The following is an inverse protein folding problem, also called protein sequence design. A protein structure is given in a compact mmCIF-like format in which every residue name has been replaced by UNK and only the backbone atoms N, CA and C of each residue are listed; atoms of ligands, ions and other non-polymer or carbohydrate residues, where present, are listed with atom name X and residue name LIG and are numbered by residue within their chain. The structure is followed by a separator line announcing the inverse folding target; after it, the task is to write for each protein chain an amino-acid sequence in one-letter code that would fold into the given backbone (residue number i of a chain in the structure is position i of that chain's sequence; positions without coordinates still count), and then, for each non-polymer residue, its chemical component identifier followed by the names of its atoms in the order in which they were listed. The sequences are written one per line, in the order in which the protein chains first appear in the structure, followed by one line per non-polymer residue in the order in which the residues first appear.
data_IF_069398465255
#
_entry.id   IF_069398465255
#
_cell.length_a   1.000
_cell.length_b   1.000
_cell.length_c   1.000
_cell.angle_alpha   90.00
_cell.angle_beta   90.00
_cell.angle_gamma   90.00
#
_symmetry.space_group_name_H-M   'P 1'
#
loop_
_entity.id
_entity.type
_entity.pdbx_description
1 polymer ?
#
# COMPACT_ATOMS: atom_id res chain seq x y z
N UNK A 1 72.67 -70.32 5.52
CA UNK A 1 71.30 -69.38 5.90
C UNK A 1 71.86 -67.98 5.93
N UNK A 2 71.68 -67.43 5.03
CA UNK A 2 72.00 -65.63 4.96
C UNK A 2 70.84 -65.66 3.74
N UNK A 3 69.58 -65.05 3.93
CA UNK A 3 69.10 -64.89 2.18
C UNK A 3 67.42 -64.29 3.01
N UNK A 4 67.02 -63.59 4.08
CA UNK A 4 66.32 -63.13 4.36
C UNK A 4 65.87 -61.14 4.80
N UNK A 5 67.40 -61.15 4.75
CA UNK A 5 67.12 -59.63 5.08
C UNK A 5 67.39 -58.58 3.94
N UNK A 6 67.85 -58.75 2.73
CA UNK A 6 67.87 -57.93 1.80
C UNK A 6 66.40 -57.38 1.06
N UNK A 7 65.80 -58.40 1.05
CA UNK A 7 64.39 -58.21 0.38
C UNK A 7 63.46 -57.15 1.29
N UNK A 8 63.48 -57.52 2.86
CA UNK A 8 62.64 -56.26 3.52
C UNK A 8 62.92 -55.22 3.29
N UNK A 9 64.43 -54.84 3.23
CA UNK A 9 64.68 -53.18 3.53
C UNK A 9 64.41 -52.61 1.93
N UNK A 10 64.15 -52.89 0.89
CA UNK A 10 63.76 -52.74 -0.44
C UNK A 10 62.38 -52.31 -0.28
N UNK A 11 61.56 -53.54 0.28
CA UNK A 11 60.12 -53.40 0.50
C UNK A 11 59.90 -51.69 1.36
N UNK A 12 60.07 -51.59 2.49
CA UNK A 12 59.72 -50.42 3.12
C UNK A 12 60.36 -48.80 2.53
N UNK A 13 61.87 -48.96 1.60
CA UNK A 13 61.77 -47.90 0.99
C UNK A 13 60.64 -47.41 0.32
N UNK A 14 60.19 -48.24 -0.71
CA UNK A 14 59.30 -47.87 -1.82
C UNK A 14 57.77 -47.96 -1.22
N UNK A 15 57.69 -48.33 -0.13
CA UNK A 15 56.72 -48.19 0.88
C UNK A 15 56.53 -46.63 1.38
N UNK A 16 58.02 -45.99 1.79
CA UNK A 16 58.14 -45.15 2.16
C UNK A 16 57.72 -43.60 1.27
N UNK A 17 58.41 -44.37 0.39
CA UNK A 17 58.48 -43.33 -1.20
C UNK A 17 56.81 -43.68 -1.65
N UNK A 18 56.25 -44.03 -2.04
CA UNK A 18 54.89 -44.11 -2.18
C UNK A 18 54.08 -43.39 -1.10
N UNK A 19 53.95 -43.64 0.20
CA UNK A 19 53.50 -42.91 1.24
C UNK A 19 53.76 -40.83 1.08
N UNK A 20 55.17 -41.02 1.00
CA UNK A 20 55.05 -39.27 0.60
C UNK A 20 54.91 -38.90 -0.58
N UNK A 21 54.78 -39.55 -1.76
CA UNK A 21 53.75 -39.88 -3.05
C UNK A 21 52.56 -39.34 -2.95
N UNK A 22 51.82 -40.53 -2.00
CA UNK A 22 50.33 -39.99 -1.88
C UNK A 22 49.86 -39.27 -1.49
N UNK A 23 50.76 -38.79 -0.15
CA UNK A 23 50.19 -37.87 0.64
C UNK A 23 50.29 -36.24 -0.02
N UNK A 24 51.18 -36.19 -1.00
CA UNK A 24 51.34 -34.76 -1.93
C UNK A 24 50.73 -35.11 -2.85
N UNK A 25 49.44 -35.73 -3.09
CA UNK A 25 47.91 -35.46 -4.35
C UNK A 25 47.20 -35.29 -3.03
N UNK A 26 46.66 -35.57 -2.25
CA UNK A 26 45.64 -34.99 -1.35
C UNK A 26 45.32 -33.52 -0.88
N UNK A 27 46.23 -32.68 -1.43
CA UNK A 27 46.31 -31.41 -0.68
C UNK A 27 46.06 -30.90 -1.96
N UNK A 28 44.86 -30.54 -2.84
CA UNK A 28 44.60 -29.77 -4.20
C UNK A 28 43.15 -29.45 -4.13
N UNK A 29 42.23 -29.72 -3.13
CA UNK A 29 41.10 -29.26 -3.51
C UNK A 29 41.71 -27.77 -2.91
N UNK A 30 41.60 -27.06 -4.16
CA UNK A 30 41.72 -25.58 -3.19
C UNK A 30 40.20 -25.05 -2.82
N UNK A 31 40.62 -24.84 -1.49
CA UNK A 31 39.07 -24.39 -0.98
C UNK A 31 38.39 -23.26 -0.88
N UNK A 32 37.59 -23.69 -1.70
CA UNK A 32 36.68 -22.31 -2.36
C UNK A 32 36.37 -21.50 -1.62
N UNK A 33 36.91 -20.53 -1.44
CA UNK A 33 36.28 -18.83 -0.98
C UNK A 33 35.23 -18.49 -1.79
N UNK A 34 34.14 -18.50 -1.23
CA UNK A 34 33.04 -18.24 -1.80
C UNK A 34 31.51 -18.00 -1.26
N UNK A 35 30.81 -17.90 -1.66
CA UNK A 35 29.62 -18.51 -0.91
C UNK A 35 29.14 -19.95 -1.53
N UNK A 36 28.43 -20.86 -0.69
CA UNK A 36 27.51 -22.09 -0.81
C UNK A 36 26.73 -21.99 0.03
N UNK A 37 25.53 -22.01 -1.04
CA UNK A 37 24.20 -22.49 -0.12
C UNK A 37 23.11 -23.20 -0.70
N UNK A 38 22.53 -24.06 0.36
CA UNK A 38 20.86 -24.44 0.03
C UNK A 38 20.15 -24.25 0.48
N UNK A 39 18.77 -24.17 0.19
CA UNK A 39 17.58 -24.04 0.64
C UNK A 39 16.83 -24.84 1.96
N UNK A 40 16.52 -24.11 2.70
CA UNK A 40 16.46 -24.75 4.23
C UNK A 40 14.78 -25.19 3.98
N UNK A 41 14.09 -24.91 3.08
CA UNK A 41 13.32 -26.19 2.72
C UNK A 41 13.23 -27.44 2.41
N UNK A 42 13.43 -28.78 3.11
CA UNK A 42 13.53 -30.02 2.86
C UNK A 42 13.01 -30.51 1.41
N UNK A 43 14.09 -30.90 0.47
CA UNK A 43 13.76 -32.53 -0.01
C UNK A 43 15.27 -32.56 -0.51
N UNK A 44 15.18 -34.18 -0.28
CA UNK A 44 16.71 -34.92 -0.14
C UNK A 44 17.01 -34.98 -1.36
N UNK A 45 17.66 -34.55 -2.28
CA UNK A 45 17.85 -36.08 -3.71
C UNK A 45 17.37 -35.48 -4.89
N UNK A 46 17.63 -34.04 -5.57
CA UNK A 46 16.99 -34.28 -6.99
C UNK A 46 16.01 -33.42 -6.62
N UNK A 47 15.70 -31.78 -7.08
CA UNK A 47 15.00 -30.96 -7.65
C UNK A 47 14.05 -31.12 -6.71
N UNK A 48 14.03 -29.79 -5.41
CA UNK A 48 12.80 -29.25 -4.77
C UNK A 48 12.81 -27.78 -4.93
N UNK A 49 12.55 -27.35 -6.07
CA UNK A 49 12.19 -25.88 -6.51
C UNK A 49 11.52 -25.00 -5.50
N UNK A 50 12.43 -23.93 -4.68
CA UNK A 50 12.21 -23.24 -3.76
C UNK A 50 11.61 -21.95 -4.79
N UNK A 51 10.42 -21.51 -5.39
CA UNK A 51 9.99 -20.50 -5.48
C UNK A 51 8.72 -19.96 -5.23
N UNK A 52 9.06 -18.97 -4.02
CA UNK A 52 7.68 -17.84 -3.97
C UNK A 52 7.82 -17.31 -5.06
N UNK A 53 6.71 -17.63 -6.30
CA UNK A 53 6.29 -16.36 -7.17
C UNK A 53 5.66 -15.19 -6.17
N UNK A 54 6.27 -14.23 -5.48
CA UNK A 54 5.48 -13.44 -4.83
C UNK A 54 4.42 -12.29 -5.51
N UNK A 55 2.83 -12.53 -5.60
CA UNK A 55 2.15 -11.69 -6.06
C UNK A 55 2.38 -10.50 -5.55
N UNK A 56 2.64 -9.28 -6.00
CA UNK A 56 2.98 -8.01 -5.11
C UNK A 56 2.06 -6.86 -5.91
N UNK A 57 0.57 -6.97 -4.76
CA UNK A 57 0.23 -5.73 -4.95
C UNK A 57 1.14 -4.83 -4.84
N UNK A 58 0.23 -3.74 -5.56
CA UNK A 58 0.73 -2.07 -5.10
C UNK A 58 -0.42 -1.40 -5.28
N UNK A 59 -1.04 -0.62 -4.26
CA UNK A 59 -2.11 0.62 -4.67
C UNK A 59 -1.11 1.63 -5.06
N UNK A 60 -1.83 1.90 -6.51
CA UNK A 60 -0.95 3.21 -7.09
C UNK A 60 -1.98 4.96 -6.30
N UNK A 61 -1.76 5.18 -5.03
CA UNK A 61 -2.45 5.95 -4.70
C UNK A 61 -2.40 7.51 -5.45
N UNK A 62 -2.91 8.12 -6.05
CA UNK A 62 -2.84 9.46 -6.82
C UNK A 62 -3.99 10.13 -6.34
N UNK A 63 -3.73 11.61 -5.58
CA UNK A 63 -4.61 12.42 -5.61
C UNK A 63 -4.78 12.71 -7.45
N UNK A 64 -6.06 12.74 -7.79
CA UNK A 64 -6.62 13.58 -9.19
C UNK A 64 -5.54 14.96 -9.36
N UNK A 65 -5.29 14.95 -10.99
CA UNK A 65 -4.12 15.97 -11.64
C UNK A 65 -3.07 15.37 -11.59
N UNK A 66 -2.00 16.25 -12.11
CA UNK A 66 -0.79 15.29 -12.32
C UNK A 66 -0.11 15.14 -11.92
N UNK A 67 0.54 13.95 -11.78
CA UNK A 67 1.58 13.72 -10.70
C UNK A 67 2.70 13.28 -11.04
N UNK A 68 4.01 14.28 -10.58
CA UNK A 68 5.39 14.22 -11.10
C UNK A 68 5.82 13.49 -10.92
N UNK A 69 6.71 13.10 -11.95
CA UNK A 69 8.21 12.10 -12.37
C UNK A 69 8.58 12.15 -10.64
N UNK A 70 8.93 10.79 -10.85
CA UNK A 70 9.64 10.51 -9.46
C UNK A 70 8.91 10.65 -8.20
N UNK A 71 7.87 10.53 -8.07
CA UNK A 71 6.56 10.70 -6.97
C UNK A 71 6.73 8.82 -6.20
N UNK A 72 6.62 8.90 -5.48
CA UNK A 72 6.50 7.24 -4.62
C UNK A 72 5.16 7.36 -5.33
N UNK A 73 4.85 5.65 -5.85
CA UNK A 73 3.27 5.26 -5.99
C UNK A 73 3.14 4.62 -5.17
N UNK A 74 3.82 3.90 -4.85
CA UNK A 74 3.34 2.32 -3.57
C UNK A 74 4.89 1.78 -3.13
N UNK A 75 4.39 0.65 -2.72
CA UNK A 75 5.88 -0.27 -2.32
C UNK A 75 5.12 -1.45 -2.36
N UNK A 76 6.13 -2.65 -1.96
CA UNK A 76 5.71 -3.70 -1.37
C UNK A 76 7.01 -5.17 -1.27
N UNK A 77 6.39 -5.32 -0.17
CA UNK A 77 7.45 -6.75 0.18
C UNK A 77 7.64 -7.83 -0.60
N UNK A 78 8.13 -8.78 -0.93
CA UNK A 78 8.49 -10.27 -0.43
C UNK A 78 8.06 -10.83 0.74
N UNK A 79 7.72 -11.99 0.46
CA UNK A 79 8.04 -12.98 1.77
C UNK A 79 9.50 -13.25 1.81
N UNK A 80 9.75 -13.27 3.07
CA UNK A 80 11.44 -13.84 3.51
C UNK A 80 11.09 -15.38 3.28
N UNK A 81 12.59 -15.85 3.21
CA UNK A 81 13.14 -16.82 2.79
C UNK A 81 14.85 -17.36 3.44
N UNK A 82 14.09 -18.56 3.93
CA UNK A 82 16.09 -19.16 4.60
C UNK A 82 17.04 -19.99 4.05
N UNK A 83 17.68 -19.66 3.55
CA UNK A 83 18.98 -20.56 3.54
C UNK A 83 20.13 -20.70 4.19
N UNK A 84 20.35 -22.14 3.96
CA UNK A 84 22.18 -22.42 4.92
C UNK A 84 23.07 -22.00 3.54
N UNK A 85 24.13 -21.12 4.41
CA UNK A 85 25.01 -21.20 3.62
C UNK A 85 26.62 -20.99 4.54
N UNK A 86 27.43 -21.63 3.64
CA UNK A 86 28.83 -21.29 3.95
C UNK A 86 29.27 -20.31 3.72
N UNK A 87 30.15 -19.89 3.80
CA UNK A 87 30.51 -18.19 3.29
C UNK A 87 32.38 -18.67 3.88
N UNK A 88 33.04 -18.30 2.84
CA UNK A 88 34.50 -18.56 3.21
C UNK A 88 35.31 -17.45 2.67
N UNK A 89 36.62 -17.28 2.73
CA UNK A 89 37.55 -15.94 1.89
C UNK A 89 37.03 -14.41 2.66
N UNK A 90 37.55 -13.47 2.26
CA UNK A 90 37.53 -12.24 2.10
C UNK A 90 36.11 -11.45 2.25
N UNK A 91 35.62 -10.68 3.09
CA UNK A 91 34.57 -9.85 2.78
C UNK A 91 33.22 -9.72 1.19
N UNK A 92 34.56 -9.00 0.38
CA UNK A 92 33.81 -9.49 -1.33
C UNK A 92 33.87 -10.58 -1.33
N UNK A 93 34.60 -11.77 -0.85
CA UNK A 93 34.44 -13.24 -1.40
C UNK A 93 33.10 -13.69 -0.91
N UNK A 94 32.55 -13.31 0.07
CA UNK A 94 31.45 -13.69 1.39
C UNK A 94 30.17 -12.65 0.99
N UNK A 95 30.55 -11.92 -0.14
CA UNK A 95 28.98 -11.03 -0.30
C UNK A 95 28.02 -12.13 -1.76
N UNK A 96 26.93 -11.58 -1.83
CA UNK A 96 25.81 -11.83 -2.22
C UNK A 96 25.16 -10.76 -3.18
N UNK A 97 25.53 -11.11 -4.45
CA UNK A 97 24.83 -10.54 -5.16
C UNK A 97 23.40 -11.12 -6.02
N UNK A 98 22.26 -10.31 -6.44
CA UNK A 98 21.08 -10.65 -6.76
C UNK A 98 21.46 -10.38 -8.40
N UNK A 99 20.89 -10.93 -9.51
CA UNK A 99 21.23 -10.71 -10.62
C UNK A 99 20.25 -10.51 -11.28
N UNK A 100 19.69 -9.02 -11.59
CA UNK A 100 18.17 -8.98 -12.50
C UNK A 100 18.40 -9.66 -14.03
N UNK A 101 17.20 -10.40 -14.50
CA UNK A 101 16.85 -10.87 -15.54
C UNK A 101 15.71 -10.37 -16.46
N UNK A 102 15.22 -9.72 -15.81
CA UNK A 102 13.81 -8.88 -16.62
C UNK A 102 13.57 -8.98 -17.60
N UNK A 103 13.26 -9.34 -18.89
CA UNK A 103 12.74 -9.08 -19.80
C UNK A 103 13.00 -7.65 -20.19
N UNK A 104 13.36 -6.99 -21.74
CA UNK A 104 12.62 -6.15 -22.38
C UNK A 104 11.29 -5.16 -22.65
N UNK A 105 10.27 -7.10 -22.36
CA UNK A 105 8.95 -6.48 -22.92
C UNK A 105 8.38 -6.11 -21.35
N UNK A 106 8.86 -6.54 -20.66
CA UNK A 106 8.53 -6.03 -18.82
C UNK A 106 9.02 -4.92 -18.63
N UNK A 107 10.14 -4.83 -18.88
CA UNK A 107 10.48 -3.31 -19.11
C UNK A 107 9.44 -2.28 -19.25
N UNK A 108 9.69 -2.63 -20.88
CA UNK A 108 8.85 -1.99 -21.87
C UNK A 108 7.25 -1.50 -21.45
N UNK A 109 6.40 -2.45 -20.80
CA UNK A 109 5.20 -2.76 -20.27
C UNK A 109 5.10 -1.37 -19.01
N UNK A 110 6.21 -2.30 -18.15
CA UNK A 110 6.02 -0.71 -16.67
C UNK A 110 6.36 0.72 -16.99
N UNK A 111 7.33 0.74 -18.39
CA UNK A 111 7.65 2.40 -18.67
C UNK A 111 6.29 2.79 -19.35
N UNK A 112 5.77 2.12 -20.40
CA UNK A 112 5.03 2.21 -21.31
C UNK A 112 3.14 2.65 -20.54
N UNK A 113 3.45 2.34 -19.51
CA UNK A 113 2.60 2.34 -17.78
C UNK A 113 2.54 3.96 -17.33
N UNK A 114 3.64 4.54 -17.35
CA UNK A 114 4.11 5.94 -16.66
C UNK A 114 5.12 4.87 -15.72
N UNK A 115 5.41 4.06 -15.45
CA UNK A 115 6.71 3.81 -13.65
C UNK A 115 7.31 3.06 -14.00
N UNK A 116 8.12 3.44 -13.16
CA UNK A 116 9.94 2.58 -13.30
C UNK A 116 9.65 1.64 -12.04
N UNK A 117 10.07 0.55 -12.11
CA UNK A 117 9.89 -0.63 -11.01
C UNK A 117 11.66 -0.38 -10.30
N UNK A 118 11.71 -0.03 -9.17
CA UNK A 118 12.67 -0.14 -8.38
C UNK A 118 12.99 -1.57 -7.59
N UNK A 119 13.98 -2.15 -7.19
CA UNK A 119 13.83 -3.37 -6.30
C UNK A 119 15.05 -2.95 -4.85
N UNK A 120 14.67 -3.27 -3.93
CA UNK A 120 15.73 -2.81 -2.67
C UNK A 120 16.06 -4.27 -2.09
N UNK A 121 17.18 -4.30 -1.27
CA UNK A 121 17.63 -5.63 -0.79
C UNK A 121 17.01 -5.43 0.69
N UNK A 122 17.24 -6.88 1.12
CA UNK A 122 16.07 -7.07 2.27
C UNK A 122 16.86 -6.18 3.20
N UNK A 123 17.99 -5.98 3.60
CA UNK A 123 18.29 -5.22 5.27
C UNK A 123 18.36 -3.60 4.88
N UNK A 124 18.04 -3.01 3.90
CA UNK A 124 17.75 -1.49 3.14
C UNK A 124 19.26 -1.42 2.58
N UNK A 125 19.49 -0.18 2.24
CA UNK A 125 21.14 0.85 1.86
C UNK A 125 21.02 0.37 0.38
N UNK A 126 20.65 -0.75 -0.08
CA UNK A 126 20.84 -0.86 -1.88
C UNK A 126 19.98 -1.20 -2.51
N UNK A 127 19.52 -0.16 -3.67
CA UNK A 127 18.32 -0.31 -4.43
C UNK A 127 18.81 0.02 -6.18
N UNK A 128 18.14 -0.74 -6.63
CA UNK A 128 18.11 -0.76 -8.43
C UNK A 128 17.52 -0.76 -9.33
N UNK A 129 17.21 -0.26 -10.12
CA UNK A 129 16.57 0.08 -11.18
C UNK A 129 16.11 -1.35 -11.93
N UNK A 130 15.00 -1.55 -12.13
CA UNK A 130 14.50 -2.55 -12.64
C UNK A 130 14.77 -2.31 -13.84
N UNK A 131 13.56 -1.44 -14.06
CA UNK A 131 13.40 -0.77 -15.68
C UNK A 131 14.26 -0.05 -16.31
N UNK A 132 15.56 -0.08 -15.94
CA UNK A 132 16.54 0.35 -16.72
C UNK A 132 17.38 -0.11 -17.43
N UNK A 133 17.81 0.22 -18.93
CA UNK A 133 18.09 -0.77 -19.94
C UNK A 133 18.69 -1.85 -19.55
N UNK A 134 20.20 -1.75 -18.69
CA UNK A 134 21.04 -1.93 -18.16
C UNK A 134 21.03 -2.33 -16.75
N UNK A 135 20.24 -3.10 -15.64
CA UNK A 135 20.01 -3.15 -14.41
C UNK A 135 21.40 -3.55 -13.66
N UNK A 136 22.03 -2.79 -13.11
CA UNK A 136 23.37 -3.27 -11.90
C UNK A 136 22.71 -4.16 -11.13
N UNK A 137 23.89 -5.68 -10.57
CA UNK A 137 23.76 -6.54 -9.62
C UNK A 137 23.08 -5.51 -8.44
N UNK A 138 21.89 -6.68 -7.86
CA UNK A 138 21.30 -5.55 -6.47
C UNK A 138 22.59 -6.16 -5.07
N UNK A 139 23.52 -5.75 -4.47
CA UNK A 139 24.05 -6.21 -3.66
C UNK A 139 22.85 -6.53 -2.40
N UNK A 140 22.88 -7.93 -2.23
CA UNK A 140 22.14 -8.58 -0.81
C UNK A 140 23.06 -8.32 0.34
N UNK A 141 23.99 -8.59 0.28
CA UNK A 141 24.71 -8.68 1.79
C UNK A 141 25.86 -9.57 1.66
N UNK A 142 26.60 -9.18 3.01
CA UNK A 142 28.05 -9.91 3.40
C UNK A 142 27.88 -10.28 4.36
N UNK A 143 28.46 -11.08 4.59
CA UNK A 143 28.15 -12.12 5.88
C UNK A 143 29.52 -12.13 6.51
N UNK A 144 29.57 -12.70 7.81
CA UNK A 144 30.87 -13.46 8.83
C UNK A 144 31.23 -14.63 7.87
N UNK A 145 32.63 -14.76 7.71
CA UNK A 145 33.13 -16.35 8.10
C UNK A 145 32.14 -17.50 8.48
N UNK A 146 31.66 -18.80 8.03
CA UNK A 146 31.17 -19.75 8.86
C UNK A 146 29.93 -20.16 7.92
N UNK A 147 28.99 -20.51 8.82
CA UNK A 147 27.97 -21.67 8.35
C UNK A 147 26.21 -20.53 8.98
N UNK A 148 26.29 -19.49 8.84
CA UNK A 148 24.82 -19.15 9.06
C UNK A 148 23.99 -19.55 8.32
N UNK A 149 22.62 -19.55 9.13
CA UNK A 149 21.31 -19.44 8.14
C UNK A 149 21.13 -17.88 8.30
N UNK A 150 20.44 -17.70 6.94
CA UNK A 150 20.25 -16.64 6.10
C UNK A 150 18.87 -16.56 5.80
N UNK A 151 18.31 -15.22 6.02
CA UNK A 151 16.68 -14.93 5.14
C UNK A 151 16.71 -13.60 4.11
N UNK A 152 16.06 -14.30 3.01
CA UNK A 152 16.57 -12.74 1.90
C UNK A 152 15.02 -12.68 1.43
N UNK A 153 15.06 -11.35 1.47
CA UNK A 153 13.63 -10.42 0.80
C UNK A 153 13.95 -9.73 0.38
N UNK A 154 12.76 -8.95 -0.72
CA UNK A 154 13.05 -7.95 -1.88
C UNK A 154 11.67 -6.91 -1.34
N UNK A 155 12.22 -5.59 -1.46
CA UNK A 155 11.08 -4.48 -1.49
C UNK A 155 11.19 -4.43 -2.87
N UNK A 156 9.88 -3.95 -2.98
CA UNK A 156 9.51 -3.46 -4.78
C UNK A 156 8.96 -1.86 -4.51
N UNK A 157 9.14 -0.78 -5.38
CA UNK A 157 8.85 0.45 -5.01
C UNK A 157 8.33 1.16 -6.73
N UNK A 158 7.66 1.12 -6.21
CA UNK A 158 6.62 1.78 -8.08
C UNK A 158 7.20 3.22 -8.03
N UNK A 159 8.07 3.91 -8.79
CA UNK A 159 8.14 5.28 -8.37
C UNK A 159 7.26 5.82 -10.09
N UNK A 160 6.81 7.44 -10.08
CA UNK A 160 6.56 7.47 -11.42
C UNK A 160 7.14 7.91 -12.26
N UNK A 161 7.24 7.82 -13.33
CA UNK A 161 7.36 7.54 -14.65
C UNK A 161 7.32 8.74 -15.48
N UNK A 162 7.85 9.04 -16.80
CA UNK A 162 7.08 9.68 -17.80
C UNK A 162 6.17 8.79 -18.53
N UNK A 163 5.06 9.87 -19.23
CA UNK A 163 3.88 9.61 -20.08
C UNK A 163 2.45 9.10 -19.16
N UNK A 164 1.58 8.82 -19.53
CA UNK A 164 0.29 8.33 -18.95
C UNK A 164 0.37 7.30 -18.02
N UNK A 165 0.17 7.93 -16.69
CA UNK A 165 0.13 6.96 -15.96
C UNK A 165 -1.32 5.76 -16.03
N UNK A 166 -1.18 4.38 -15.77
CA UNK A 166 -2.17 3.41 -16.08
C UNK A 166 -2.05 2.01 -14.69
N UNK A 167 -2.72 1.86 -14.94
CA UNK A 167 -2.63 0.45 -14.07
C UNK A 167 -2.49 -0.85 -14.69
N UNK A 168 -1.77 -1.50 -14.17
CA UNK A 168 -0.32 -2.89 -15.12
C UNK A 168 -0.96 -4.01 -14.43
N UNK A 169 -0.79 -5.23 -15.07
CA UNK A 169 0.07 -6.85 -14.78
C UNK A 169 0.97 -6.71 -15.70
N UNK A 170 1.90 -7.30 -14.47
CA UNK A 170 3.19 -8.15 -15.50
C UNK A 170 3.27 -9.49 -15.95
N UNK A 171 2.09 -10.18 -15.17
CA UNK A 171 2.32 -11.72 -15.30
C UNK A 171 3.18 -11.97 -14.55
N UNK A 172 3.18 -13.26 -14.46
CA UNK A 172 4.69 -14.08 -13.74
C UNK A 172 5.93 -14.15 -14.69
N UNK A 173 6.75 -13.55 -14.39
CA UNK A 173 8.23 -12.99 -14.47
C UNK A 173 9.28 -13.46 -14.06
N UNK A 174 10.16 -13.84 -14.72
CA UNK A 174 11.74 -14.18 -13.98
C UNK A 174 11.92 -12.67 -13.60
N UNK A 175 12.54 -12.22 -12.75
CA UNK A 175 13.07 -11.11 -12.09
C UNK A 175 14.51 -11.74 -11.79
N UNK A 176 15.34 -12.78 -11.52
CA UNK A 176 16.62 -12.88 -11.18
C UNK A 176 17.38 -13.85 -10.71
N UNK A 177 18.38 -14.26 -10.17
CA UNK A 177 19.31 -15.47 -9.37
C UNK A 177 19.97 -14.70 -8.76
N UNK A 178 20.03 -15.11 -7.40
CA UNK A 178 21.47 -15.05 -6.63
C UNK A 178 22.94 -15.91 -7.30
N UNK A 179 24.15 -15.01 -6.71
CA UNK A 179 25.12 -15.38 -7.46
C UNK A 179 26.43 -14.82 -5.92
N UNK A 180 27.29 -15.39 -6.24
CA UNK A 180 28.68 -15.05 -5.60
C UNK A 180 29.83 -14.35 -6.43
N UNK A 181 30.99 -13.89 -5.49
CA UNK A 181 31.72 -13.25 -6.60
C UNK A 181 32.64 -13.43 -7.57
N UNK A 182 32.37 -14.96 -7.38
CA UNK A 182 32.86 -15.25 -8.91
C UNK A 182 32.03 -16.07 -9.70
N UNK A 183 30.83 -15.19 -9.31
CA UNK A 183 29.50 -15.16 -10.92
C UNK A 183 28.90 -16.51 -10.55
N UNK A 184 29.47 -17.40 -9.93
CA UNK A 184 28.36 -18.77 -9.48
C UNK A 184 27.04 -18.53 -9.01
N UNK A 185 26.27 -18.94 -10.11
CA UNK A 185 25.12 -18.53 -9.07
C UNK A 185 24.49 -20.04 -8.28
N UNK A 186 23.38 -19.77 -7.37
CA UNK A 186 22.77 -20.54 -6.32
C UNK A 186 21.33 -20.41 -6.33
N UNK A 187 20.75 -21.43 -6.01
CA UNK A 187 19.15 -21.92 -6.20
C UNK A 187 19.11 -21.55 -7.49
N UNK A 188 17.26 -21.39 -8.03
CA UNK A 188 16.33 -21.12 -8.85
C UNK A 188 16.60 -19.56 -9.20
N UNK A 189 15.96 -19.49 -10.45
CA UNK A 189 15.25 -18.36 -11.00
C UNK A 189 14.18 -18.03 -10.00
N UNK A 190 14.11 -16.85 -9.80
CA UNK A 190 13.08 -15.58 -8.76
C UNK A 190 11.90 -15.50 -9.69
N UNK A 191 10.96 -15.76 -9.64
CA UNK A 191 10.04 -15.20 -10.61
C UNK A 191 9.29 -14.28 -9.72
N UNK A 192 8.27 -13.22 -10.28
CA UNK A 192 7.33 -12.36 -9.27
C UNK A 192 5.94 -12.02 -10.18
N UNK A 193 4.91 -11.78 -9.71
CA UNK A 193 4.06 -11.37 -10.46
C UNK A 193 3.40 -9.40 -9.92
N UNK A 194 3.77 -8.36 -10.66
CA UNK A 194 3.90 -7.29 -9.73
C UNK A 194 2.58 -6.72 -11.03
N UNK A 195 1.70 -6.40 -9.65
CA UNK A 195 0.10 -5.83 -10.12
C UNK A 195 -0.01 -4.28 -9.47
N UNK A 196 0.12 -3.06 -10.35
CA UNK A 196 -0.16 -1.97 -10.44
C UNK A 196 -1.66 -1.75 -10.38
N UNK A 197 -2.22 -1.68 -9.20
CA UNK A 197 -3.39 -0.29 -9.92
C UNK A 197 -3.54 0.91 -9.33
N UNK A 198 -3.67 1.49 -10.31
CA UNK A 198 -4.13 3.41 -10.10
C UNK A 198 -5.56 3.53 -9.80
N UNK A 199 -5.24 3.81 -8.83
CA UNK A 199 -6.58 4.53 -7.61
C UNK A 199 -6.68 6.23 -7.44
N UNK A 200 -7.36 6.95 -8.34
CA UNK A 200 -7.38 8.30 -8.39
C UNK A 200 -8.40 8.77 -7.00
N UNK A 201 -7.58 9.10 -6.41
CA UNK A 201 -9.09 9.95 -4.83
C UNK A 201 -9.42 10.93 -5.32
N UNK A 202 -10.42 10.94 -5.57
CA UNK A 202 -11.30 12.61 -5.68
C UNK A 202 -11.10 13.41 -4.05
N UNK A 203 -10.26 14.41 -4.40
CA UNK A 203 -10.25 14.98 -3.15
C UNK A 203 -11.44 15.71 -2.36
N UNK A 204 -11.80 15.58 -1.25
CA UNK A 204 -13.42 16.00 -0.52
C UNK A 204 -13.83 17.39 -1.02
N UNK A 205 -14.89 16.99 -1.52
CA UNK A 205 -15.67 18.18 -1.93
C UNK A 205 -15.74 19.50 -1.21
N UNK A 206 -15.33 20.93 -1.46
CA UNK A 206 -15.66 22.07 -1.26
C UNK A 206 -17.20 21.99 -0.70
N UNK A 207 -17.68 22.18 0.83
CA UNK A 207 -18.64 22.20 1.46
C UNK A 207 -19.24 23.79 1.29
N UNK A 208 -20.34 24.02 0.91
CA UNK A 208 -20.73 25.83 0.78
C UNK A 208 -22.30 25.68 1.22
N UNK A 209 -22.27 26.20 2.00
CA UNK A 209 -24.13 26.50 3.21
C UNK A 209 -24.63 27.81 2.79
N UNK A 210 -25.25 27.80 2.11
CA UNK A 210 -25.99 29.01 1.96
C UNK A 210 -27.38 29.20 3.29
N UNK A 211 -26.92 30.28 3.70
CA UNK A 211 -27.91 30.58 5.32
C UNK A 211 -27.63 29.63 5.88
N UNK A 212 -26.26 29.44 6.57
CA UNK A 212 -25.07 28.92 7.20
C UNK A 212 -25.89 29.20 8.54
N UNK A 213 -26.37 30.46 9.05
CA UNK A 213 -27.24 31.03 10.14
C UNK A 213 -28.87 31.47 9.90
N UNK A 214 -29.44 29.74 10.16
CA UNK A 214 -31.07 30.03 9.54
C UNK A 214 -31.18 31.01 11.07
N UNK A 215 -31.61 32.62 10.12
CA UNK A 215 -32.34 33.16 11.30
C UNK A 215 -34.27 33.61 11.24
N UNK A 216 -34.69 33.50 11.99
CA UNK A 216 -36.21 33.01 11.82
C UNK A 216 -36.67 35.06 12.75
N UNK A 217 -35.35 35.66 13.19
CA UNK A 217 -35.95 37.17 13.32
C UNK A 217 -36.67 37.39 14.48
N UNK A 218 -37.70 38.43 14.93
CA UNK A 218 -38.15 38.89 15.55
C UNK A 218 -39.64 37.81 15.86
N UNK A 219 -39.57 37.44 16.45
CA UNK A 219 -41.00 36.44 16.36
C UNK A 219 -41.76 36.62 17.83
N UNK A 220 -43.18 36.30 17.63
CA UNK A 220 -44.17 36.64 18.91
C UNK A 220 -44.75 35.55 18.84
N UNK A 221 -45.28 35.17 20.19
CA UNK A 221 -46.47 34.18 20.43
C UNK A 221 -47.37 33.94 19.25
N UNK A 222 -48.42 35.11 19.00
CA UNK A 222 -48.81 34.96 17.92
C UNK A 222 -48.94 34.02 16.64
N UNK A 223 -47.09 34.48 16.18
CA UNK A 223 -46.81 33.45 15.05
C UNK A 223 -47.13 31.85 15.29
N UNK A 224 -47.53 31.30 16.39
CA UNK A 224 -47.40 30.13 16.78
C UNK A 224 -48.77 29.50 17.69
N UNK A 225 -49.98 30.46 17.26
CA UNK A 225 -51.54 30.02 17.42
C UNK A 225 -52.46 29.54 16.82
N UNK A 226 -53.03 28.71 17.44
CA UNK A 226 -53.93 27.43 16.38
C UNK A 226 -52.95 26.82 15.39
N UNK A 227 -51.74 26.06 15.91
CA UNK A 227 -50.93 25.40 15.32
C UNK A 227 -49.90 25.75 14.20
N UNK A 228 -50.01 27.16 14.21
CA UNK A 228 -49.40 27.98 12.95
C UNK A 228 -47.66 27.79 12.98
N UNK A 229 -47.14 27.54 12.23
CA UNK A 229 -45.76 27.46 12.31
C UNK A 229 -45.05 28.75 11.30
N UNK A 230 -43.22 29.04 11.63
CA UNK A 230 -42.49 29.82 11.01
C UNK A 230 -41.77 28.69 10.35
N UNK A 231 -41.27 29.24 8.80
CA UNK A 231 -40.20 28.38 8.31
C UNK A 231 -39.70 29.31 7.26
N UNK A 232 -38.08 28.89 7.07
CA UNK A 232 -36.96 29.30 6.65
C UNK A 232 -36.19 28.64 6.23
N UNK A 233 -35.10 29.29 5.17
CA UNK A 233 -34.93 27.71 4.20
C UNK A 233 -33.50 27.90 3.93
N UNK A 234 -32.72 26.69 4.04
CA UNK A 234 -31.17 26.77 3.71
C UNK A 234 -30.44 25.44 2.33
N UNK A 235 -29.64 25.74 1.65
CA UNK A 235 -28.93 25.11 0.89
C UNK A 235 -27.48 24.69 1.69
N UNK A 236 -27.31 22.99 0.89
CA UNK A 236 -25.93 22.69 1.10
C UNK A 236 -25.55 22.21 -0.43
N UNK A 237 -24.56 23.10 -0.58
CA UNK A 237 -24.05 23.06 -1.89
C UNK A 237 -22.72 22.35 -2.03
N UNK A 238 -22.48 21.22 -2.79
CA UNK A 238 -21.15 20.47 -2.99
C UNK A 238 -20.59 20.78 -4.09
N UNK A 239 -19.34 21.27 -4.36
CA UNK A 239 -18.54 21.71 -5.29
C UNK A 239 -17.44 20.58 -5.43
N UNK A 240 -17.47 19.43 -5.92
CA UNK A 240 -16.10 18.87 -6.06
C UNK A 240 -14.79 19.39 -6.22
N UNK A 241 -14.11 18.92 -6.32
CA UNK A 241 -12.84 19.37 -7.26
C UNK A 241 -12.29 19.25 -8.46
N UNK A 242 -11.89 20.49 -8.97
CA UNK A 242 -11.65 20.56 -10.23
C UNK A 242 -10.99 19.59 -10.98
N UNK A 243 -10.53 19.06 -10.11
CA UNK A 243 -9.11 17.66 -10.42
C UNK A 243 -9.72 16.30 -10.37
N UNK A 244 -11.12 16.38 -9.74
CA UNK A 244 -12.14 15.23 -9.41
C UNK A 244 -12.84 14.76 -11.33
N UNK A 245 -12.40 14.13 -11.61
CA UNK A 245 -12.83 13.28 -13.16
C UNK A 245 -13.88 12.65 -13.11
N UNK A 246 -13.96 11.52 -11.39
CA UNK A 246 -15.06 10.71 -11.27
C UNK A 246 -16.22 11.35 -10.88
N UNK A 247 -17.35 10.57 -10.65
CA UNK A 247 -19.15 11.01 -10.22
C UNK A 247 -18.23 10.53 -8.62
N UNK A 248 -18.81 11.24 -7.39
CA UNK A 248 -18.90 11.15 -6.50
C UNK A 248 -20.14 11.00 -5.71
N UNK A 249 -20.59 9.58 -4.79
CA UNK A 249 -21.45 9.30 -4.63
C UNK A 249 -22.05 10.06 -3.18
N UNK A 250 -22.91 10.86 -2.83
CA UNK A 250 -22.59 11.57 -1.83
C UNK A 250 -24.07 10.82 -0.83
N UNK A 251 -23.61 10.82 0.57
CA UNK A 251 -24.57 11.11 1.43
C UNK A 251 -24.50 12.01 2.63
N UNK A 252 -25.73 12.47 3.31
CA UNK A 252 -25.66 13.61 4.35
C UNK A 252 -26.52 13.13 5.49
N UNK A 253 -25.86 13.80 6.75
CA UNK A 253 -26.41 13.62 8.21
C UNK A 253 -26.60 14.60 8.37
N UNK A 254 -27.57 14.89 9.35
CA UNK A 254 -27.87 15.70 10.48
C UNK A 254 -27.25 15.38 11.96
N UNK A 255 -26.77 16.14 12.66
CA UNK A 255 -26.44 15.78 14.64
C UNK A 255 -27.03 16.96 15.17
N UNK A 256 -27.42 16.22 16.28
CA UNK A 256 -27.54 17.79 16.83
C UNK A 256 -26.87 17.33 18.45
N UNK A 257 -26.20 18.34 18.85
CA UNK A 257 -25.22 18.62 20.33
C UNK A 257 -26.50 18.61 21.62
N UNK A 258 -27.39 19.60 20.86
CA UNK A 258 -28.29 19.75 22.11
C UNK A 258 -29.31 18.32 22.46
N UNK A 259 -29.19 17.19 21.67
CA UNK A 259 -30.38 16.23 21.83
C UNK A 259 -31.68 16.16 21.07
N UNK A 260 -32.02 15.26 20.55
CA UNK A 260 -33.64 15.43 19.53
C UNK A 260 -34.54 14.63 20.12
N UNK A 261 -35.85 14.64 20.12
CA UNK A 261 -36.99 14.10 20.26
C UNK A 261 -36.95 13.52 19.43
N UNK A 262 -37.99 12.01 19.10
CA UNK A 262 -38.33 10.83 18.28
C UNK A 262 -36.68 10.89 16.91
N UNK A 263 -35.97 11.36 17.37
CA UNK A 263 -34.69 11.44 16.06
C UNK A 263 -35.24 12.87 15.39
N UNK A 264 -36.56 13.69 15.72
CA UNK A 264 -36.38 14.50 14.29
C UNK A 264 -37.52 15.96 15.18
N UNK A 265 -37.38 16.37 15.95
CA UNK A 265 -37.41 17.39 16.79
C UNK A 265 -36.50 18.07 17.69
N UNK A 266 -35.82 19.29 16.89
CA UNK A 266 -34.61 20.03 17.83
C UNK A 266 -35.67 20.59 19.13
N UNK A 267 -35.66 20.79 20.29
CA UNK A 267 -35.66 21.69 21.32
C UNK A 267 -35.17 22.81 21.47
N UNK A 268 -35.51 23.95 21.55
CA UNK A 268 -35.13 24.76 22.41
C UNK A 268 -35.80 25.21 23.67
N UNK A 269 -35.22 25.64 24.52
CA UNK A 269 -34.78 26.06 26.08
C UNK A 269 -36.61 26.84 26.43
N UNK A 270 -37.44 27.40 25.40
CA UNK A 270 -38.12 28.72 25.65
C UNK A 270 -39.52 28.34 25.00
N UNK A 271 -39.73 26.74 25.00
CA UNK A 271 -41.09 25.97 25.11
C UNK A 271 -41.22 26.06 23.07
N UNK A 272 -40.58 26.30 22.44
CA UNK A 272 -40.38 26.06 20.71
C UNK A 272 -39.48 24.98 20.55
N UNK A 273 -39.65 24.44 19.40
CA UNK A 273 -39.21 23.16 18.77
C UNK A 273 -39.28 23.26 17.35
N UNK A 274 -37.81 22.90 16.48
CA UNK A 274 -38.08 23.02 14.94
C UNK A 274 -37.47 21.30 14.16
N UNK A 275 -38.28 21.18 13.63
CA UNK A 275 -37.72 20.48 12.66
C UNK A 275 -37.34 20.95 10.94
N UNK A 276 -36.59 19.65 10.31
CA UNK A 276 -35.75 19.69 8.98
C UNK A 276 -36.28 18.94 8.24
N UNK A 277 -36.83 19.76 6.82
CA UNK A 277 -36.73 19.04 6.28
C UNK A 277 -36.53 18.95 4.76
N UNK A 278 -35.98 17.79 3.95
CA UNK A 278 -35.54 17.73 2.86
C UNK A 278 -36.62 17.98 2.09
N UNK A 279 -36.04 19.24 1.05
CA UNK A 279 -36.89 19.83 -0.20
C UNK A 279 -37.42 18.70 -1.32
N UNK A 280 -36.24 18.12 -1.40
CA UNK A 280 -36.54 17.38 -3.09
C UNK A 280 -37.49 16.07 -1.98
N UNK A 281 -37.32 15.58 -1.13
CA UNK A 281 -37.81 14.33 -0.98
C UNK A 281 -39.78 14.56 -0.14
N UNK A 282 -39.68 16.22 -0.20
CA UNK A 282 -40.46 16.44 1.23
C UNK A 282 -40.65 15.64 2.43
N UNK A 283 -38.87 14.80 2.71
CA UNK A 283 -39.24 14.23 3.99
C UNK A 283 -38.33 14.51 5.52
N UNK A 284 -39.39 14.79 6.52
CA UNK A 284 -38.57 15.25 7.20
C UNK A 284 -37.31 14.45 7.92
N UNK A 285 -36.38 15.23 8.14
CA UNK A 285 -35.09 14.56 8.70
C UNK A 285 -35.20 14.18 10.12
N UNK A 286 -34.57 12.53 10.30
CA UNK A 286 -33.88 11.96 11.06
C UNK A 286 -33.13 12.44 11.39
N UNK A 287 -32.27 12.68 12.71
CA UNK A 287 -31.02 12.87 12.85
C UNK A 287 -30.46 11.41 13.05
N UNK A 288 -28.74 11.70 13.14
CA UNK A 288 -28.20 10.42 13.11
C UNK A 288 -28.51 9.07 11.38
N UNK A 289 -29.08 9.74 10.85
CA UNK A 289 -29.94 9.32 10.02
C UNK A 289 -28.81 9.41 8.16
N UNK A 290 -28.20 8.50 7.70
CA UNK A 290 -27.63 9.00 6.36
C UNK A 290 -28.52 9.26 5.15
N UNK A 291 -28.78 10.03 4.41
CA UNK A 291 -29.74 10.25 3.63
C UNK A 291 -28.15 10.48 2.21
N UNK A 292 -28.82 9.56 1.36
CA UNK A 292 -27.85 9.21 0.37
C UNK A 292 -28.97 9.99 -0.46
N UNK A 293 -28.06 11.13 -1.19
CA UNK A 293 -28.42 12.05 -2.51
C UNK A 293 -27.65 12.13 -3.73
N UNK A 294 -27.02 11.14 -4.03
CA UNK A 294 -27.02 10.53 -5.72
C UNK A 294 -25.66 11.16 -5.64
N UNK A 295 -25.01 10.45 -7.11
CA UNK A 295 -23.70 11.18 -7.37
C UNK A 295 -23.24 12.46 -7.92
N UNK A 296 -22.47 13.64 -7.55
CA UNK A 296 -22.50 14.43 -7.95
C UNK A 296 -21.06 14.47 -8.79
N UNK A 297 -21.08 15.24 -9.73
CA UNK A 297 -19.84 15.48 -10.83
C UNK A 297 -18.97 17.39 -11.16
N UNK A 298 -18.15 17.29 -11.55
CA UNK A 298 -18.00 19.26 -11.74
C UNK A 298 -19.05 19.44 -12.83
N UNK A 299 -19.53 19.20 -14.17
CA UNK A 299 -20.99 19.61 -14.67
C UNK A 299 -22.09 19.63 -13.99
N UNK A 300 -22.25 18.60 -12.49
CA UNK A 300 -23.51 18.66 -11.70
C UNK A 300 -23.17 18.63 -10.59
N UNK A 301 -22.72 20.02 -9.52
CA UNK A 301 -22.17 19.98 -8.53
C UNK A 301 -23.53 19.50 -7.38
N UNK A 302 -23.33 19.42 -6.46
CA UNK A 302 -24.38 18.88 -5.39
C UNK A 302 -24.83 20.27 -5.24
N UNK A 303 -26.60 20.60 -4.84
CA UNK A 303 -27.29 21.07 -4.45
C UNK A 303 -28.68 20.73 -3.74
N UNK A 304 -28.89 21.11 -2.67
CA UNK A 304 -29.22 19.71 -1.74
C UNK A 304 -30.01 20.76 -0.83
N UNK A 305 -31.44 21.64 -1.26
CA UNK A 305 -32.35 21.95 -0.09
C UNK A 305 -32.64 21.58 0.93
N UNK A 306 -33.27 22.07 2.19
CA UNK A 306 -33.58 22.14 3.38
C UNK A 306 -34.36 23.06 3.81
N UNK A 307 -35.66 23.03 4.32
CA UNK A 307 -36.42 24.01 5.42
C UNK A 307 -36.15 23.84 6.74
N UNK A 308 -36.38 24.43 7.52
CA UNK A 308 -36.54 24.70 9.07
C UNK A 308 -37.68 24.82 9.76
N UNK A 309 -38.28 24.28 10.09
CA UNK A 309 -40.14 24.88 10.32
C UNK A 309 -39.93 24.84 11.98
N UNK A 310 -39.96 25.95 12.64
CA UNK A 310 -40.38 25.78 13.73
C UNK A 310 -41.94 25.95 14.47
N UNK A 311 -42.43 25.14 15.30
CA UNK A 311 -43.55 24.82 16.22
C UNK A 311 -43.39 25.64 17.66
N UNK A 312 -44.55 25.62 17.95
CA UNK A 312 -45.10 25.43 19.76
C UNK A 312 -44.43 23.98 19.79
N UNK A 313 -43.80 23.71 21.28
CA UNK A 313 -43.78 22.17 21.71
C UNK A 313 -44.89 22.19 22.90
N UNK A 314 -45.55 21.47 22.31
CA UNK A 314 -47.27 21.26 22.75
C UNK A 314 -47.26 21.37 24.50
N UNK A 315 -48.43 22.21 24.79
CA UNK A 315 -48.46 22.21 26.36
C UNK A 315 -47.26 23.10 27.07
N UNK A 316 -45.95 23.72 26.25
CA UNK A 316 -45.16 24.27 26.88
C UNK A 316 -45.80 25.70 27.02
N UNK A 317 -45.64 26.54 27.77
CA UNK A 317 -45.57 28.07 27.25
C UNK A 317 -44.46 28.68 26.38
N UNK A 318 -44.92 29.55 25.61
CA UNK A 318 -43.40 30.02 24.89
C UNK A 318 -42.79 31.43 25.91
N UNK A 319 -41.90 30.91 25.95
CA UNK A 319 -40.35 32.03 26.83
C UNK A 319 -40.39 33.09 25.99
N UNK A 320 -40.30 34.70 26.38
CA UNK A 320 -39.50 35.67 25.89
C UNK A 320 -38.26 35.73 26.09
N UNK A 321 -37.24 35.73 24.97
CA UNK A 321 -35.72 36.01 25.27
C UNK A 321 -35.08 35.31 24.20
N UNK A 322 -34.20 35.41 23.64
CA UNK A 322 -33.21 34.40 22.58
C UNK A 322 -33.16 33.66 23.12
N UNK A 323 -33.46 32.57 22.15
CA UNK A 323 -32.97 31.57 21.57
C UNK A 323 -32.34 30.87 20.35
N UNK A 324 -31.23 29.93 20.66
CA UNK A 324 -30.63 29.31 19.75
C UNK A 324 -30.48 28.10 19.60
N UNK A 325 -30.51 26.98 18.44
CA UNK A 325 -29.58 25.44 18.67
C UNK A 325 -28.03 25.23 17.45
N UNK A 326 -27.60 24.41 17.87
CA UNK A 326 -26.97 23.87 16.75
C UNK A 326 -26.56 22.87 16.00
N UNK A 327 -25.95 22.58 14.58
CA UNK A 327 -26.83 21.21 14.04
C UNK A 327 -25.26 21.24 13.15
N UNK A 328 -24.82 19.81 13.54
CA UNK A 328 -23.82 19.56 12.84
C UNK A 328 -24.49 18.40 11.08
N UNK A 329 -23.53 18.80 10.37
CA UNK A 329 -24.21 18.57 8.84
C UNK A 329 -23.05 17.24 8.68
N UNK A 330 -23.22 16.18 8.82
CA UNK A 330 -22.03 15.26 8.13
C UNK A 330 -22.70 14.65 6.87
N UNK A 331 -20.92 14.76 6.01
CA UNK A 331 -20.88 14.09 4.46
C UNK A 331 -20.25 12.98 4.59
N UNK A 332 -20.65 12.08 3.94
CA UNK A 332 -19.73 10.96 3.51
C UNK A 332 -19.85 10.95 1.71
N UNK A 333 -18.39 9.92 1.41
CA UNK A 333 -18.74 9.89 -0.37
C UNK A 333 -17.91 8.60 -0.46
N UNK A 334 -18.38 8.08 -1.61
CA UNK A 334 -17.79 6.93 -1.99
C UNK A 334 -17.19 7.71 -3.44
#
# INVERSE_FOLDING_TARGET
MKNANSAKMNLRKRVMQSMLGGLLLTSGTFAYAGVSCTSNGGVSSGGGAWNPSPEVFIDMNTVPGSVPPGTLLGVANTGWFSWRCVFSGTAEQRTIWFNNQTSQDIKKLLLNSGVRLYQEGPYGGTTVEVTQTNTPPLVVGSWAAGAPNIAFGYKYKIIRGSGELKSFDTGVFPVGYHRDYQGKSFGDMYYARIIGKLVNYCPTPIVIMNNKVVDFKELTPENFQSGKTVKENFSLDLVPDSTCNAALEVSVAFQSNSGVINKKYMLFNNGLQAVITDKSTNQVVSFDQYYYKGAITQQRPGYFQYSVELSNKDNEPIKSGPFSNTVNVLFTYR
#
